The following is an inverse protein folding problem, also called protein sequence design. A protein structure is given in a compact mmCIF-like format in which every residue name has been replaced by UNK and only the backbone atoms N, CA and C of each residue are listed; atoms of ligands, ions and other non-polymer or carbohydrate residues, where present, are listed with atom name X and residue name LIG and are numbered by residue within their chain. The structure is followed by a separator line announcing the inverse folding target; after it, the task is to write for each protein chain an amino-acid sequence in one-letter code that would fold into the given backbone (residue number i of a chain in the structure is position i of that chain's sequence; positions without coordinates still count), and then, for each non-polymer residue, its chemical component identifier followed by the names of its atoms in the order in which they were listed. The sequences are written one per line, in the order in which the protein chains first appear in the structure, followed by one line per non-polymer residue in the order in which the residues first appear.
data_IF_875667656357
#
_entry.id   IF_875667656357
#
_cell.length_a   1.000
_cell.length_b   1.000
_cell.length_c   1.000
_cell.angle_alpha   90.00
_cell.angle_beta   90.00
_cell.angle_gamma   90.00
#
_symmetry.space_group_name_H-M   'P 1'
#
loop_
_entity.id
_entity.type
_entity.pdbx_description
1 polymer ?
#
# COMPACT_ATOMS: atom_id res chain seq x y z
N UNK A 1 14.01 7.19 1.96
CA UNK A 1 15.29 6.00 2.98
C UNK A 1 14.47 5.64 3.60
N UNK A 2 14.88 4.22 4.91
CA UNK A 2 14.16 3.27 5.56
C UNK A 2 13.78 4.18 6.58
N UNK A 3 13.86 5.63 6.37
CA UNK A 3 13.27 6.00 7.81
C UNK A 3 11.70 7.25 7.30
N UNK A 4 11.41 7.09 5.92
CA UNK A 4 10.25 8.00 5.64
C UNK A 4 9.40 6.93 5.94
N UNK A 5 9.10 5.15 5.76
CA UNK A 5 7.68 4.65 6.09
C UNK A 5 7.15 4.60 7.26
N UNK A 6 7.95 5.39 8.25
CA UNK A 6 7.71 5.50 9.63
C UNK A 6 6.15 5.78 9.74
N UNK A 7 5.97 6.76 8.95
CA UNK A 7 4.78 7.92 9.55
C UNK A 7 3.76 7.80 8.58
N UNK A 8 3.74 6.62 6.95
CA UNK A 8 2.99 6.82 6.23
C UNK A 8 1.61 5.93 6.66
N UNK A 9 0.04 6.48 6.79
CA UNK A 9 -1.08 5.85 7.16
C UNK A 9 -1.02 4.61 5.90
N UNK A 10 -0.49 4.92 5.05
CA UNK A 10 -0.31 3.47 3.65
C UNK A 10 0.93 3.74 3.24
N UNK A 11 1.41 1.87 3.43
CA UNK A 11 2.79 2.24 2.98
C UNK A 11 3.04 0.32 1.56
N UNK A 12 3.65 0.33 0.31
CA UNK A 12 3.55 -0.48 -0.09
C UNK A 12 4.67 -0.94 0.14
N UNK A 13 5.96 -2.05 0.30
CA UNK A 13 6.87 -2.46 0.03
C UNK A 13 7.15 -3.37 -1.28
N UNK A 14 7.40 -2.61 -2.27
CA UNK A 14 7.79 -3.29 -3.65
C UNK A 14 8.78 -4.86 -3.47
N UNK A 15 8.65 -5.41 -4.19
CA UNK A 15 9.77 -6.47 -4.32
C UNK A 15 11.13 -6.19 -5.03
N UNK A 16 12.35 -6.78 -4.80
CA UNK A 16 13.98 -5.99 -5.75
C UNK A 16 13.27 -6.62 -7.05
N UNK A 17 14.26 -6.10 -7.70
CA UNK A 17 14.00 -6.14 -9.05
C UNK A 17 14.84 -7.97 -9.36
N UNK A 18 13.99 -8.56 -10.32
CA UNK A 18 14.33 -9.79 -10.14
C UNK A 18 13.85 -11.43 -9.13
N UNK A 19 12.77 -10.75 -8.62
CA UNK A 19 11.98 -11.28 -7.10
C UNK A 19 10.54 -11.72 -7.74
N UNK A 20 9.64 -12.64 -6.82
CA UNK A 20 8.53 -12.87 -7.78
C UNK A 20 7.85 -11.21 -7.20
N UNK A 21 6.68 -11.39 -8.21
CA UNK A 21 6.15 -9.57 -8.49
C UNK A 21 5.28 -10.09 -7.00
N UNK A 22 5.39 -10.30 -5.90
CA UNK A 22 5.00 -10.06 -4.85
C UNK A 22 4.92 -8.65 -3.83
N UNK A 23 4.51 -7.87 -3.40
CA UNK A 23 4.26 -6.92 -2.60
C UNK A 23 3.17 -6.84 -1.07
N UNK A 24 3.47 -6.64 0.02
CA UNK A 24 2.87 -6.51 1.17
C UNK A 24 2.43 -5.19 1.06
N UNK A 25 1.27 -4.65 1.50
CA UNK A 25 0.89 -3.74 1.59
C UNK A 25 0.52 -3.44 3.33
N UNK A 26 0.85 -2.32 3.82
CA UNK A 26 0.59 -1.84 5.47
C UNK A 26 -0.20 -0.38 5.39
N UNK A 27 -1.18 -1.10 6.47
CA UNK A 27 -2.06 0.13 6.39
C UNK A 27 -1.84 0.55 8.25
N UNK A 28 -1.60 1.71 8.56
CA UNK A 28 -1.53 2.21 9.93
C UNK A 28 -0.30 1.36 10.78
N UNK A 29 0.76 0.74 9.96
CA UNK A 29 1.85 -0.45 10.53
C UNK A 29 1.34 -1.33 10.47
N UNK A 30 0.00 -1.94 10.07
CA UNK A 30 -0.20 -3.13 10.16
C UNK A 30 -0.26 -3.74 8.25
N UNK A 31 -0.08 -5.38 8.43
CA UNK A 31 0.02 -5.94 6.96
C UNK A 31 -1.13 -5.85 6.70
N UNK A 32 -1.86 -5.48 6.54
CA UNK A 32 -3.46 -5.47 5.59
C UNK A 32 -3.44 -6.49 4.43
N UNK A 33 -2.88 -6.44 3.29
CA UNK A 33 -2.69 -7.52 1.82
C UNK A 33 -1.11 -7.73 1.61
N UNK A 34 -1.48 -8.58 0.37
CA UNK A 34 -0.18 -8.91 0.16
C UNK A 34 -0.79 -8.84 -2.01
N UNK A 35 -0.01 -8.02 -2.43
CA UNK A 35 -0.40 -7.72 -3.79
C UNK A 35 0.44 -8.75 -4.57
N UNK A 36 -0.08 -9.43 -5.87
CA UNK A 36 0.75 -10.47 -5.98
C UNK A 36 0.42 -10.09 -7.99
N UNK A 37 1.37 -10.29 -8.74
CA UNK A 37 1.71 -9.71 -10.13
C UNK A 37 2.01 -8.91 -10.73
N UNK A 38 1.49 -8.32 -11.92
CA UNK A 38 2.16 -7.51 -12.84
C UNK A 38 0.81 -5.80 -12.35
N UNK A 39 -0.07 -6.53 -11.79
CA UNK A 39 -1.24 -5.14 -11.53
C UNK A 39 -1.25 -4.93 -9.86
N UNK A 40 0.13 -4.87 -9.33
CA UNK A 40 0.28 -4.29 -7.71
C UNK A 40 -0.23 -2.67 -8.16
N UNK A 41 0.39 -2.30 -8.95
CA UNK A 41 0.87 -0.78 -9.08
C UNK A 41 -1.19 -0.20 -9.09
N UNK A 42 -1.50 -0.79 -10.09
CA UNK A 42 -3.50 -0.44 -10.09
C UNK A 42 -3.90 -0.85 -8.91
N UNK A 43 -3.78 -2.37 -8.02
CA UNK A 43 -4.49 -2.78 -6.88
C UNK A 43 -4.33 -2.17 -5.78
N UNK A 44 -2.95 -1.00 -5.41
CA UNK A 44 -2.58 -0.52 -4.66
C UNK A 44 -3.04 0.65 -4.51
N UNK A 45 -3.27 1.32 -5.81
CA UNK A 45 -4.27 2.51 -6.09
C UNK A 45 -5.26 2.49 -5.87
N UNK A 46 -5.93 1.57 -6.20
CA UNK A 46 -7.49 1.11 -5.83
C UNK A 46 -7.02 1.30 -4.06
N UNK A 47 -6.51 0.21 -3.25
CA UNK A 47 -6.49 0.41 -1.99
C UNK A 47 -6.13 1.60 -1.13
N UNK A 48 -5.54 2.49 -1.82
CA UNK A 48 -5.08 3.89 -1.04
C UNK A 48 -6.26 4.76 -1.64
N UNK A 49 -6.96 4.75 -2.57
CA UNK A 49 -8.54 5.63 -2.73
C UNK A 49 -9.59 4.98 -1.61
N UNK A 50 -9.78 3.91 -1.97
CA UNK A 50 -10.53 3.30 -0.50
C UNK A 50 -10.13 3.49 0.58
N UNK A 51 -9.23 3.79 0.95
CA UNK A 51 -8.80 3.76 2.49
C UNK A 51 -9.08 6.14 2.54
N UNK A 52 -8.73 6.49 1.54
CA UNK A 52 -8.86 7.81 1.63
C UNK A 52 -10.55 8.08 1.72
N UNK A 53 -11.11 7.55 1.30
CA UNK A 53 -12.45 7.42 0.86
C UNK A 53 -13.28 6.96 2.64
N UNK A 54 -12.68 6.00 3.08
CA UNK A 54 -12.79 5.93 4.19
C UNK A 54 -12.87 6.47 5.38
N UNK A 55 -11.11 6.95 5.42
CA UNK A 55 -10.74 7.55 6.35
C UNK A 55 -10.88 9.05 6.68
N UNK A 56 -10.75 9.86 4.72
CA UNK A 56 -10.95 11.51 4.66
C UNK A 56 -11.83 11.73 3.91
N UNK A 57 -13.48 10.84 3.18
CA UNK A 57 -14.03 10.86 2.69
C UNK A 57 -15.20 11.77 3.69
N UNK A 58 -14.86 11.18 5.02
CA UNK A 58 -16.17 11.92 5.69
C UNK A 58 -16.08 13.42 6.33
N UNK A 59 -15.90 14.65 5.24
CA UNK A 59 -16.64 15.72 6.33
C UNK A 59 -16.88 16.80 4.97
N UNK A 60 -17.82 16.77 4.04
CA UNK A 60 -18.95 17.93 3.71
C UNK A 60 -20.08 18.00 4.21
#
# INVERSE_FOLDING_TARGET
GPGESKHANIGISLPGTGEQPSAPVYVDGVKTTTLKGDAIAAEFQAIVDDYVRSHYGGSA
#
